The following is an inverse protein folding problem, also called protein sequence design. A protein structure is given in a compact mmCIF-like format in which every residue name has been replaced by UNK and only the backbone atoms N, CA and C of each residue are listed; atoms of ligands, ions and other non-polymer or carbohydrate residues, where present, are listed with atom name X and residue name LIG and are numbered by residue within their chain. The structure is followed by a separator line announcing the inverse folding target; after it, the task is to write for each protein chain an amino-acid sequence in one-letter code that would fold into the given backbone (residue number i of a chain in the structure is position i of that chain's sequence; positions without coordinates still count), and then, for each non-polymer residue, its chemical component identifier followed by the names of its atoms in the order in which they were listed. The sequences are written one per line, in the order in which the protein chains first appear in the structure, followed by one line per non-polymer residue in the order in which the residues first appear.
data_IF_895828204195
#
_entry.id   IF_895828204195
#
_cell.length_a   1.000
_cell.length_b   1.000
_cell.length_c   1.000
_cell.angle_alpha   90.00
_cell.angle_beta   90.00
_cell.angle_gamma   90.00
#
_symmetry.space_group_name_H-M   'P 1'
#
loop_
_entity.id
_entity.type
_entity.pdbx_description
1 polymer ?
#
# COMPACT_ATOMS: atom_id res chain seq x y z
N UNK A 1 -17.53 -5.73 -0.58
CA UNK A 1 -17.71 -4.84 0.43
C UNK A 1 -18.89 -4.44 1.04
N UNK A 2 -19.91 -4.30 1.86
CA UNK A 2 -21.31 -3.80 2.34
C UNK A 2 -21.62 -4.07 3.83
N UNK A 3 -22.12 -3.26 4.56
CA UNK A 3 -22.70 -3.70 6.02
C UNK A 3 -21.09 -3.69 6.92
N UNK A 4 -21.31 -4.61 7.45
CA UNK A 4 -20.16 -4.74 8.65
C UNK A 4 -18.68 -4.24 8.22
N UNK A 5 -18.52 -5.41 7.01
CA UNK A 5 -16.78 -4.91 7.17
C UNK A 5 -16.57 -3.38 7.09
N UNK A 6 -17.85 -3.22 5.85
CA UNK A 6 -17.84 -1.34 5.27
C UNK A 6 -17.71 -0.50 6.64
N UNK A 7 -18.14 -0.89 7.64
CA UNK A 7 -18.36 0.04 9.05
C UNK A 7 -16.86 -0.43 9.59
N UNK A 8 -16.13 -1.76 9.72
CA UNK A 8 -14.97 -2.24 10.33
C UNK A 8 -13.57 -1.78 9.41
N UNK A 9 -14.20 -1.39 8.17
CA UNK A 9 -12.78 -0.60 7.29
C UNK A 9 -12.92 0.42 8.13
N UNK A 10 -13.98 1.30 8.26
CA UNK A 10 -14.31 2.49 8.47
C UNK A 10 -13.74 3.08 9.01
N UNK A 11 -14.08 2.23 11.04
CA UNK A 11 -13.53 2.00 12.05
C UNK A 11 -11.67 1.92 12.48
N UNK A 12 -11.11 0.93 11.62
CA UNK A 12 -9.90 1.04 11.60
C UNK A 12 -9.49 2.39 10.76
N UNK A 13 -9.43 2.74 9.59
CA UNK A 13 -9.54 3.95 9.00
C UNK A 13 -9.32 4.95 9.94
N UNK A 14 -10.48 5.27 11.05
CA UNK A 14 -10.56 6.51 11.74
C UNK A 14 -9.47 6.44 12.98
N UNK A 15 -8.91 4.72 13.06
CA UNK A 15 -8.48 5.03 14.47
C UNK A 15 -7.05 5.16 13.78
N UNK A 16 -6.30 4.90 12.37
CA UNK A 16 -5.22 4.84 12.29
C UNK A 16 -5.09 6.49 11.35
N UNK A 17 -5.78 7.27 10.79
CA UNK A 17 -5.66 8.10 10.25
C UNK A 17 -4.73 9.52 10.98
N UNK A 18 -5.21 9.47 12.43
CA UNK A 18 -4.46 10.29 13.09
C UNK A 18 -3.33 10.24 13.69
N UNK A 19 -2.77 9.17 13.82
CA UNK A 19 -1.67 8.16 14.37
C UNK A 19 -0.74 8.58 13.15
N UNK A 20 -0.77 7.90 11.99
CA UNK A 20 0.17 8.36 10.47
C UNK A 20 0.36 9.70 10.34
N UNK A 21 -1.12 10.56 10.58
CA UNK A 21 -0.53 11.73 10.76
C UNK A 21 0.72 12.75 11.50
N UNK A 22 0.41 12.22 12.57
CA UNK A 22 1.36 12.54 13.61
C UNK A 22 2.81 12.23 12.70
N UNK A 23 3.05 10.89 12.16
CA UNK A 23 4.57 11.18 11.96
C UNK A 23 4.69 11.23 10.48
N UNK A 24 3.44 11.68 9.32
CA UNK A 24 3.92 12.28 8.20
C UNK A 24 2.56 13.32 8.23
N UNK A 25 2.96 14.54 7.82
CA UNK A 25 1.89 15.70 7.76
C UNK A 25 0.71 15.36 6.72
N UNK A 26 1.13 15.15 5.78
CA UNK A 26 0.45 14.04 4.43
C UNK A 26 -0.71 13.59 4.95
N UNK A 27 -0.99 13.17 6.43
CA UNK A 27 -1.51 11.99 6.58
C UNK A 27 -2.12 10.80 5.33
N UNK A 28 -3.06 10.12 5.39
CA UNK A 28 -3.07 9.10 4.69
C UNK A 28 -4.12 9.58 2.67
N UNK A 29 -3.68 8.93 1.98
CA UNK A 29 -4.85 8.78 0.95
C UNK A 29 -5.33 7.63 0.48
N UNK A 30 -6.69 7.58 0.72
CA UNK A 30 -7.88 6.59 0.57
C UNK A 30 -8.34 6.70 -0.95
N UNK A 31 -8.17 5.08 -1.21
CA UNK A 31 -8.51 5.08 -3.05
C UNK A 31 -9.53 3.67 -2.68
N UNK A 32 -11.08 4.33 -3.29
CA UNK A 32 -12.13 2.67 -3.30
C UNK A 32 -11.48 2.19 -4.95
N UNK A 33 -12.58 0.51 -5.05
CA UNK A 33 -12.17 0.21 -5.64
C UNK A 33 -13.19 0.67 -7.26
N UNK A 34 -14.10 1.32 -6.72
CA UNK A 34 -15.57 1.12 -7.89
C UNK A 34 -15.51 2.39 -7.48
N UNK A 35 -15.32 3.68 -6.87
CA UNK A 35 -15.59 5.07 -6.44
C UNK A 35 -14.57 5.85 -7.41
N UNK A 36 -14.31 6.98 -7.58
CA UNK A 36 -13.24 7.78 -7.89
C UNK A 36 -13.64 9.26 -7.46
N UNK A 37 -12.46 10.28 -6.89
CA UNK A 37 -12.90 11.64 -6.90
C UNK A 37 -12.87 12.21 -8.38
N UNK A 38 -14.16 12.91 -8.69
CA UNK A 38 -14.02 13.67 -10.26
C UNK A 38 -13.26 14.55 -9.74
N UNK A 39 -13.73 15.30 -8.57
CA UNK A 39 -12.78 16.63 -8.21
C UNK A 39 -11.26 16.78 -8.17
N UNK A 40 -10.62 15.43 -8.65
CA UNK A 40 -9.21 15.10 -8.55
C UNK A 40 -8.80 16.24 -10.24
N UNK A 41 -7.49 15.93 -10.03
CA UNK A 41 -7.07 16.22 -11.25
C UNK A 41 -7.37 15.14 -12.69
N UNK A 42 -7.73 15.80 -13.96
CA UNK A 42 -7.79 14.70 -14.89
C UNK A 42 -6.57 13.56 -15.12
N UNK A 43 -5.16 13.98 -14.47
CA UNK A 43 -4.48 12.64 -14.70
C UNK A 43 -4.29 12.06 -13.03
N UNK A 44 -4.77 12.28 -12.13
CA UNK A 44 -4.89 11.84 -10.85
C UNK A 44 -5.65 10.24 -10.95
N UNK A 45 -5.00 9.40 -10.30
CA UNK A 45 -5.55 7.90 -10.23
C UNK A 45 -6.74 8.24 -9.51
N UNK A 46 -7.70 9.36 -8.89
CA UNK A 46 -8.76 9.44 -8.49
C UNK A 46 -9.55 9.55 -6.86
N UNK A 47 -8.26 9.43 -5.91
CA UNK A 47 -8.18 8.73 -5.00
C UNK A 47 -8.58 10.04 -3.91
N UNK A 48 -9.07 10.39 -2.70
CA UNK A 48 -9.63 11.21 -2.03
C UNK A 48 -7.65 10.95 -0.72
N UNK A 49 -7.09 12.07 -0.99
CA UNK A 49 -6.08 12.46 -0.82
C UNK A 49 -5.84 13.35 0.85
N UNK A 50 -4.76 13.17 1.28
CA UNK A 50 -4.37 13.92 2.72
C UNK A 50 -5.44 13.80 3.79
N UNK A 51 -6.13 12.64 3.76
CA UNK A 51 -6.76 12.30 5.00
C UNK A 51 -6.00 12.20 6.24
N UNK A 52 -6.27 13.75 7.37
CA UNK A 52 -5.64 13.65 8.63
C UNK A 52 -6.29 13.22 9.59
N UNK A 53 -7.79 13.52 9.35
CA UNK A 53 -8.61 12.95 10.94
C UNK A 53 -9.57 12.05 10.96
N UNK A 54 -9.91 11.34 11.79
CA UNK A 54 -11.29 10.44 12.16
C UNK A 54 -12.19 11.49 11.42
N UNK A 55 -12.62 12.48 11.44
CA UNK A 55 -13.74 13.43 10.79
C UNK A 55 -13.58 12.92 9.47
N UNK A 56 -12.21 13.26 8.83
CA UNK A 56 -12.54 13.42 7.52
C UNK A 56 -12.84 11.67 6.67
N UNK A 57 -12.61 11.10 7.48
CA UNK A 57 -12.85 9.57 6.97
C UNK A 57 -14.07 9.20 7.27
N UNK A 58 -15.04 9.49 8.31
CA UNK A 58 -16.20 9.42 8.12
C UNK A 58 -16.88 9.92 6.96
N UNK A 59 -16.51 11.40 6.84
CA UNK A 59 -17.28 12.29 5.78
C UNK A 59 -16.67 11.64 4.52
N UNK A 60 -16.03 10.85 4.30
CA UNK A 60 -15.25 10.34 3.24
C UNK A 60 -16.61 8.62 2.74
N UNK A 61 -16.38 7.91 3.93
CA UNK A 61 -17.23 6.58 4.29
C UNK A 61 -18.62 7.06 4.08
N UNK A 62 -19.65 8.12 4.78
CA UNK A 62 -20.38 8.95 4.33
C UNK A 62 -20.87 9.36 3.00
N UNK A 63 -19.80 9.70 1.70
CA UNK A 63 -19.96 9.94 0.31
C UNK A 63 -19.59 8.78 -0.39
N UNK A 64 -19.03 8.11 -0.35
CA UNK A 64 -19.32 6.74 -0.71
C UNK A 64 -20.26 5.77 -1.05
N UNK A 65 -20.72 4.69 -1.95
CA UNK A 65 -21.47 3.96 -1.17
C UNK A 65 -20.98 2.54 -1.76
N UNK A 66 -20.64 1.28 -1.44
CA UNK A 66 -19.54 0.36 -1.73
C UNK A 66 -21.07 -0.26 -3.17
N UNK A 67 -20.05 -0.56 -3.78
CA UNK A 67 -20.95 -1.34 -5.40
C UNK A 67 -19.64 -2.14 -6.20
N UNK A 68 -20.69 -2.91 -7.07
CA UNK A 68 -19.74 -3.78 -8.07
C UNK A 68 -19.03 -4.64 -7.60
N UNK A 69 -17.90 -5.09 -8.76
CA UNK A 69 -17.02 -6.49 -8.75
C UNK A 69 -15.92 -5.94 -7.38
N UNK A 70 -14.94 -6.73 -7.68
CA UNK A 70 -13.76 -6.41 -6.65
C UNK A 70 -12.50 -6.52 -7.70
N UNK A 71 -12.15 -5.31 -8.55
CA UNK A 71 -11.51 -5.29 -9.53
C UNK A 71 -10.14 -4.58 -9.20
N UNK A 72 -9.41 -5.71 -8.22
CA UNK A 72 -8.02 -5.52 -7.22
C UNK A 72 -7.03 -4.93 -8.43
N UNK A 73 -6.26 -5.72 -9.08
CA UNK A 73 -5.08 -5.75 -10.01
C UNK A 73 -5.31 -4.51 -10.77
N UNK A 74 -6.64 -4.10 -11.58
CA UNK A 74 -6.95 -3.07 -12.21
C UNK A 74 -6.71 -1.72 -10.88
N UNK A 75 -7.42 -1.69 -10.56
CA UNK A 75 -7.23 -0.54 -8.89
C UNK A 75 -5.96 -0.51 -8.80
N UNK A 76 -4.89 -1.39 -8.39
CA UNK A 76 -3.57 -1.48 -8.04
C UNK A 76 -3.03 -0.54 -9.31
N UNK A 77 -2.62 -1.24 -10.26
CA UNK A 77 -2.00 -0.45 -11.69
C UNK A 77 -3.05 0.95 -12.06
N UNK A 78 -3.97 1.24 -11.82
CA UNK A 78 -4.29 2.58 -11.87
C UNK A 78 -3.59 3.68 -10.75
N UNK A 79 -3.37 3.18 -9.83
CA UNK A 79 -2.58 4.08 -8.75
C UNK A 79 -1.02 4.07 -8.93
N UNK A 80 -0.54 2.70 -9.04
CA UNK A 80 0.77 2.65 -8.97
C UNK A 80 1.65 3.10 -10.63
N UNK A 81 0.71 2.80 -11.64
CA UNK A 81 1.09 3.19 -13.17
C UNK A 81 1.06 4.77 -12.83
N UNK A 82 1.09 5.55 -12.44
CA UNK A 82 1.29 6.90 -12.33
C UNK A 82 2.34 7.13 -11.77
N UNK A 83 2.68 6.34 -10.20
CA UNK A 83 3.96 6.85 -9.37
C UNK A 83 4.86 6.14 -10.29
N UNK A 84 5.01 5.02 -10.82
CA UNK A 84 6.04 4.34 -11.47
C UNK A 84 6.54 5.34 -12.85
N UNK A 85 5.66 5.82 -13.48
CA UNK A 85 6.41 7.34 -14.57
C UNK A 85 7.25 8.02 -13.31
N UNK A 86 6.43 8.44 -12.42
CA UNK A 86 7.13 9.90 -11.80
C UNK A 86 8.38 9.02 -11.21
N UNK A 87 8.68 8.09 -10.83
CA UNK A 87 10.17 7.87 -10.16
C UNK A 87 11.07 7.28 -11.23
N UNK A 88 10.66 6.66 -12.61
CA UNK A 88 10.87 6.38 -13.65
C UNK A 88 11.63 8.13 -14.22
N UNK A 89 10.71 8.82 -14.40
CA UNK A 89 11.54 10.22 -14.36
C UNK A 89 12.00 11.09 -13.79
N UNK A 90 12.15 10.81 -12.68
CA UNK A 90 12.71 11.21 -11.41
C UNK A 90 14.01 10.64 -11.80
N UNK A 91 14.39 9.35 -11.85
CA UNK A 91 15.55 8.32 -11.45
C UNK A 91 16.17 9.28 -13.21
N UNK A 92 15.54 9.39 -14.02
CA UNK A 92 16.44 9.99 -15.46
C UNK A 92 16.77 11.36 -14.81
N UNK A 93 16.48 12.01 -13.99
CA UNK A 93 16.86 13.13 -14.05
C UNK A 93 18.34 13.09 -12.88
N UNK A 94 17.94 12.30 -12.04
CA UNK A 94 19.08 12.33 -11.31
C UNK A 94 20.03 11.30 -10.66
N UNK A 95 19.88 10.36 -11.88
CA UNK A 95 20.83 9.65 -12.40
C UNK A 95 21.07 8.27 -10.68
N UNK A 96 20.34 8.87 -9.94
CA UNK A 96 20.15 7.72 -8.80
C UNK A 96 18.87 7.66 -8.24
N UNK A 97 18.19 6.00 -8.03
CA UNK A 97 16.76 5.40 -7.33
C UNK A 97 17.10 5.69 -6.08
N UNK A 98 17.99 5.49 -5.36
CA UNK A 98 17.58 5.61 -3.76
C UNK A 98 17.19 7.21 -3.60
N UNK A 99 17.89 8.19 -3.93
CA UNK A 99 17.41 9.63 -3.96
C UNK A 99 16.93 10.44 -5.12
N UNK A 100 16.01 9.64 -5.69
CA UNK A 100 15.64 10.52 -6.67
C UNK A 100 14.43 11.47 -6.11
N UNK A 101 14.09 11.65 -4.74
CA UNK A 101 13.15 12.48 -4.39
C UNK A 101 11.57 12.14 -4.55
N UNK A 102 11.22 10.96 -5.01
CA UNK A 102 9.88 10.48 -4.83
C UNK A 102 10.04 9.36 -3.53
N UNK A 103 8.73 9.95 -2.53
CA UNK A 103 8.93 9.45 -1.66
C UNK A 103 8.30 7.73 -1.66
N UNK A 104 8.86 6.62 -1.38
CA UNK A 104 8.15 5.17 -1.27
C UNK A 104 6.94 5.43 -0.92
N UNK A 105 6.21 4.29 -1.48
CA UNK A 105 4.67 4.00 -1.21
C UNK A 105 4.69 2.62 -0.49
N UNK A 106 3.66 3.01 0.89
CA UNK A 106 3.37 1.53 1.52
C UNK A 106 1.63 1.52 1.05
N UNK A 107 1.18 0.77 0.56
CA UNK A 107 -0.21 0.35 -0.09
C UNK A 107 -0.83 -0.74 1.06
N UNK A 108 -1.77 -0.32 1.28
CA UNK A 108 -2.76 -1.15 2.00
C UNK A 108 -4.15 -1.70 1.46
N UNK A 109 -4.07 -2.59 0.65
CA UNK A 109 -5.81 -3.13 0.22
C UNK A 109 -6.15 -3.62 1.66
N UNK A 110 -7.63 -3.34 1.55
CA UNK A 110 -8.26 -3.80 2.49
C UNK A 110 -9.84 -4.57 1.93
N UNK A 111 -9.58 -5.75 1.90
CA UNK A 111 -10.76 -6.15 0.47
C UNK A 111 -11.54 -7.43 1.89
N UNK A 112 -13.13 -7.62 1.50
CA UNK A 112 -14.00 -8.56 1.62
C UNK A 112 -14.61 -9.88 0.89
N UNK A 113 -13.89 -10.04 -0.64
CA UNK A 113 -14.36 -10.39 -1.54
C UNK A 113 -12.63 -10.34 -2.25
N UNK A 114 -13.04 -11.97 -3.06
CA UNK A 114 -11.99 -12.20 -3.89
C UNK A 114 -12.22 -11.60 -5.07
N UNK A 115 -10.79 -11.25 -5.57
CA UNK A 115 -10.62 -10.52 -7.06
C UNK A 115 -11.54 -10.74 -8.03
N UNK A 116 -11.67 -10.18 -8.61
CA UNK A 116 -12.67 -10.34 -9.86
C UNK A 116 -11.39 -10.31 -11.09
N UNK A 117 -10.29 -9.84 -11.19
CA UNK A 117 -9.32 -9.82 -12.15
C UNK A 117 -7.93 -10.24 -11.74
N UNK A 118 -6.96 -10.09 -11.96
CA UNK A 118 -5.93 -10.58 -12.04
C UNK A 118 -4.79 -9.86 -11.40
N UNK A 119 -4.73 -9.42 -9.92
CA UNK A 119 -3.76 -8.45 -9.23
C UNK A 119 -2.73 -9.07 -9.57
N UNK A 120 -2.34 -10.75 -9.34
CA UNK A 120 -0.91 -11.38 -9.44
C UNK A 120 -0.03 -10.96 -10.44
N UNK A 121 -0.46 -10.83 -11.76
CA UNK A 121 0.05 -10.10 -12.90
C UNK A 121 0.25 -8.83 -12.93
N UNK A 122 -0.48 -8.03 -12.71
CA UNK A 122 0.06 -6.60 -12.33
C UNK A 122 0.54 -6.44 -10.88
N UNK A 123 0.85 -7.27 -9.80
CA UNK A 123 2.01 -6.87 -8.86
C UNK A 123 3.40 -7.56 -9.78
N UNK A 124 3.71 -8.50 -10.51
CA UNK A 124 4.60 -9.21 -10.84
C UNK A 124 5.39 -8.15 -11.55
N UNK A 125 4.13 -7.47 -12.48
CA UNK A 125 4.76 -6.41 -13.71
C UNK A 125 5.31 -5.44 -12.58
N UNK A 126 4.88 -4.89 -11.85
CA UNK A 126 5.34 -3.86 -11.48
C UNK A 126 6.69 -3.67 -10.44
N UNK A 127 5.96 -5.28 -9.89
CA UNK A 127 8.16 -5.76 -9.35
C UNK A 127 8.88 -5.89 -10.15
N UNK A 128 8.66 -6.45 -11.20
CA UNK A 128 9.60 -6.39 -12.57
C UNK A 128 10.33 -5.37 -12.98
N UNK A 129 9.60 -3.95 -13.06
CA UNK A 129 9.75 -2.82 -13.32
C UNK A 129 10.68 -1.81 -12.65
N UNK A 130 9.97 -2.43 -10.88
CA UNK A 130 11.45 -1.50 -10.13
C UNK A 130 12.98 -2.58 -10.11
N UNK A 131 12.62 -3.52 -10.45
CA UNK A 131 13.91 -4.32 -10.48
C UNK A 131 15.23 -4.06 -11.68
N UNK A 132 14.03 -3.78 -12.78
CA UNK A 132 14.56 -3.18 -14.11
C UNK A 132 15.55 -1.48 -13.91
N UNK A 133 14.49 -1.09 -12.91
CA UNK A 133 15.21 0.81 -12.54
C UNK A 133 16.47 0.55 -10.98
N UNK A 134 16.55 -0.64 -10.80
CA UNK A 134 17.35 -0.68 -9.63
C UNK A 134 16.98 0.01 -8.30
N UNK A 135 15.32 -0.03 -8.34
CA UNK A 135 14.97 0.29 -7.30
C UNK A 135 15.31 -0.09 -5.64
N UNK A 136 15.15 0.40 -4.61
CA UNK A 136 15.79 0.26 -3.44
C UNK A 136 14.52 -0.38 -3.20
N UNK A 137 14.52 -1.90 -2.42
CA UNK A 137 13.54 -3.08 -1.93
C UNK A 137 12.42 -2.60 -1.57
N UNK A 138 12.27 -1.39 -0.59
CA UNK A 138 11.33 -1.04 0.09
C UNK A 138 10.31 0.22 -0.42
N UNK A 139 10.91 0.78 -2.11
CA UNK A 139 9.89 2.15 -2.83
C UNK A 139 8.71 1.75 -2.78
N UNK A 140 8.16 1.02 -3.00
CA UNK A 140 6.86 -0.30 -2.69
C UNK A 140 6.58 -1.24 -2.18
N UNK A 141 5.50 -1.32 -0.87
CA UNK A 141 5.19 -2.04 -0.42
C UNK A 141 3.53 -2.09 -0.51
N UNK A 142 3.44 -3.74 -0.53
CA UNK A 142 1.74 -3.76 -0.73
C UNK A 142 1.76 -5.18 0.35
N UNK A 143 0.40 -4.76 1.12
CA UNK A 143 -0.08 -5.64 2.13
C UNK A 143 -1.75 -5.75 2.11
N UNK A 144 -2.24 -6.74 2.19
CA UNK A 144 -2.88 -7.59 1.93
C UNK A 144 -4.11 -7.44 3.04
N UNK A 145 -5.42 -6.96 3.30
CA UNK A 145 -5.94 -7.27 4.90
C UNK A 145 -7.71 -7.79 4.21
N UNK A 146 -7.56 -9.14 4.80
CA UNK A 146 -9.04 -9.30 4.73
C UNK A 146 -10.46 -8.86 5.47
N UNK A 147 -10.68 -8.37 5.40
CA UNK A 147 -12.54 -8.06 6.31
C UNK A 147 -13.26 -8.84 6.05
N UNK A 148 -14.17 -9.75 7.47
CA UNK A 148 -14.92 -10.53 7.47
C UNK A 148 -14.63 -11.90 6.81
N UNK A 149 -15.70 -12.79 6.96
CA UNK A 149 -15.65 -14.03 7.04
C UNK A 149 -15.46 -15.06 5.24
N UNK A 150 -15.61 -14.40 4.14
CA UNK A 150 -15.83 -14.84 3.09
C UNK A 150 -14.35 -15.96 2.72
N UNK A 151 -14.86 -17.39 2.64
CA UNK A 151 -13.98 -17.69 2.23
C UNK A 151 -13.50 -17.94 1.11
N UNK A 152 -13.68 -17.89 -0.22
CA UNK A 152 -13.13 -17.17 -1.58
C UNK A 152 -12.14 -16.26 -1.23
N UNK A 153 -12.42 -15.29 -0.64
CA UNK A 153 -11.52 -14.09 -0.17
C UNK A 153 -10.44 -14.75 0.69
N UNK A 154 -10.39 -15.52 1.30
CA UNK A 154 -9.15 -16.14 1.78
C UNK A 154 -8.58 -17.19 1.24
N UNK A 155 -9.16 -17.77 0.30
CA UNK A 155 -8.42 -18.30 -0.67
C UNK A 155 -7.54 -17.68 -1.84
N UNK A 156 -8.25 -16.81 -2.16
CA UNK A 156 -8.08 -15.97 -3.24
C UNK A 156 -6.81 -15.08 -2.66
N UNK A 157 -6.29 -14.59 -1.46
CA UNK A 157 -5.28 -13.93 -0.59
C UNK A 157 -4.18 -14.88 -0.78
N UNK A 158 -4.77 -16.05 -0.31
CA UNK A 158 -3.71 -17.03 0.14
C UNK A 158 -3.08 -17.60 -0.92
N UNK A 159 -3.66 -17.80 -2.27
CA UNK A 159 -2.79 -18.16 -3.46
C UNK A 159 -2.33 -17.11 -4.19
N UNK A 160 -2.88 -15.78 -4.11
CA UNK A 160 -1.96 -14.78 -4.23
C UNK A 160 -0.59 -14.16 -3.20
N UNK A 161 -1.01 -14.64 -2.38
CA UNK A 161 0.85 -14.85 -1.01
C UNK A 161 1.85 -16.23 -1.91
N UNK A 162 1.24 -17.64 -2.01
CA UNK A 162 1.89 -18.55 -2.40
C UNK A 162 2.39 -18.19 -4.04
N UNK A 163 1.69 -17.60 -4.76
CA UNK A 163 2.05 -17.85 -6.25
C UNK A 163 3.33 -16.91 -6.47
N UNK A 164 2.41 -15.53 -5.15
CA UNK A 164 4.04 -14.48 -5.48
C UNK A 164 5.16 -15.15 -4.89
N UNK A 165 5.62 -16.13 -3.89
CA UNK A 165 6.35 -16.90 -3.39
C UNK A 165 6.92 -17.08 -4.37
N UNK A 166 6.41 -18.48 -4.95
CA UNK A 166 6.71 -19.26 -5.53
C UNK A 166 7.07 -18.71 -7.01
N UNK A 167 6.55 -18.06 -7.78
CA UNK A 167 7.41 -17.28 -8.83
C UNK A 167 8.02 -15.89 -8.85
N UNK A 168 8.16 -15.93 -7.39
CA UNK A 168 9.33 -15.10 -6.64
C UNK A 168 10.86 -15.31 -7.12
N UNK A 169 10.81 -16.47 -7.27
CA UNK A 169 12.25 -16.85 -7.25
C UNK A 169 13.81 -15.98 -8.76
N UNK A 170 12.71 -14.97 -8.61
CA UNK A 170 13.53 -13.50 -9.58
C UNK A 170 13.03 -12.35 -9.00
N UNK A 171 12.22 -12.49 -8.34
CA UNK A 171 11.03 -10.89 -8.22
C UNK A 171 10.93 -10.29 -6.76
N UNK A 172 11.82 -9.44 -6.76
CA UNK A 172 11.97 -8.27 -5.34
C UNK A 172 10.55 -8.66 -4.06
N UNK A 173 10.97 -9.03 -2.91
CA UNK A 173 10.48 -9.17 -1.82
C UNK A 173 9.48 -7.73 -1.41
N UNK A 174 8.10 -7.97 -2.00
CA UNK A 174 7.62 -6.10 -1.87
C UNK A 174 5.67 -6.34 -1.60
N UNK A 175 5.47 -7.68 -1.20
CA UNK A 175 3.93 -7.82 -1.12
C UNK A 175 3.98 -8.87 0.10
N UNK A 176 3.73 -8.40 0.95
CA UNK A 176 3.38 -9.11 2.59
C UNK A 176 1.03 -9.42 2.09
N UNK A 177 0.97 -10.54 2.52
CA UNK A 177 -0.44 -11.13 2.77
C UNK A 177 -0.47 -10.81 4.21
N UNK A 178 -1.46 -10.36 4.70
CA UNK A 178 -1.96 -10.83 6.18
C UNK A 178 -3.79 -11.28 6.36
N UNK A 179 -3.93 -12.64 6.56
CA UNK A 179 -4.98 -13.03 6.88
C UNK A 179 -5.61 -12.75 8.18
N UNK A 180 -6.33 -12.30 8.72
CA UNK A 180 -7.30 -12.77 9.69
C UNK A 180 -7.87 -13.77 10.03
N UNK A 181 -7.19 -14.92 10.74
CA UNK A 181 -7.54 -15.56 11.23
C UNK A 181 -7.48 -15.34 12.92
N UNK A 182 -9.17 -15.50 13.38
CA UNK A 182 -9.45 -15.21 14.31
C UNK A 182 -9.36 -16.50 15.79
N UNK A 183 -7.58 -16.72 15.41
CA UNK A 183 -7.25 -17.53 16.68
C UNK A 183 -7.01 -17.11 17.67
N UNK A 184 -6.97 -15.98 18.14
CA UNK A 184 -8.04 -15.32 19.54
C UNK A 184 -9.16 -15.26 19.91
N UNK A 185 -9.64 -15.51 20.68
CA UNK A 185 -11.20 -15.97 20.60
C UNK A 185 -11.68 -14.57 21.01
N UNK A 186 -11.17 -13.53 20.48
CA UNK A 186 -12.19 -12.54 20.20
C UNK A 186 -12.44 -11.76 18.94
N UNK A 187 -13.25 -11.68 18.69
CA UNK A 187 -14.35 -11.11 17.48
C UNK A 187 -13.26 -11.17 16.33
N UNK A 188 -13.95 -11.69 15.17
CA UNK A 188 -13.02 -11.74 13.28
C UNK A 188 -13.33 -10.11 13.16
N UNK A 189 -12.92 -9.09 13.99
CA UNK A 189 -12.81 -7.49 13.48
C UNK A 189 -11.68 -6.90 13.51
N UNK A 190 -11.51 -6.77 12.14
CA UNK A 190 -10.84 -5.78 11.51
C UNK A 190 -9.79 -4.82 12.46
N UNK A 191 -9.34 -5.32 13.75
CA UNK A 191 -8.51 -3.76 14.75
C UNK A 191 -7.60 -3.48 13.93
N UNK A 192 -7.73 -1.91 14.51
CA UNK A 192 -7.14 -1.03 14.32
C UNK A 192 -5.60 -1.14 14.91
N UNK A 193 -5.21 -2.05 15.71
CA UNK A 193 -4.11 -2.56 16.39
C UNK A 193 -3.25 -3.08 15.18
N UNK A 194 -4.16 -3.84 14.61
CA UNK A 194 -3.67 -5.08 13.55
C UNK A 194 -3.01 -4.05 11.98
N UNK A 195 -3.95 -2.89 11.86
CA UNK A 195 -3.69 -2.35 11.12
C UNK A 195 -2.34 -1.55 11.36
N UNK A 196 -2.51 -0.64 12.46
CA UNK A 196 -1.47 0.16 13.20
C UNK A 196 -0.21 -0.48 12.91
N UNK A 197 -0.09 -1.67 14.12
CA UNK A 197 1.44 -2.47 13.63
C UNK A 197 1.79 -2.50 12.33
N UNK A 198 1.33 -3.06 11.41
CA UNK A 198 1.37 -3.12 10.51
C UNK A 198 2.17 -1.58 9.68
N UNK A 199 1.52 -0.55 9.81
CA UNK A 199 1.30 0.81 9.14
C UNK A 199 2.95 1.20 10.18
N UNK A 200 3.16 0.74 11.67
CA UNK A 200 4.08 1.09 12.52
C UNK A 200 5.73 0.20 12.22
N UNK A 201 5.05 -0.80 11.77
CA UNK A 201 6.29 -1.85 11.31
C UNK A 201 6.74 -1.40 9.98
N UNK A 202 5.67 -0.82 9.42
CA UNK A 202 6.67 -0.29 7.84
C UNK A 202 7.12 1.21 8.11
N UNK A 203 6.68 1.83 8.84
CA UNK A 203 7.16 2.88 9.48
C UNK A 203 8.72 2.98 9.73
N UNK A 204 8.57 2.12 10.94
CA UNK A 204 9.86 1.90 11.91
C UNK A 204 10.97 1.43 11.06
N UNK A 205 10.70 0.25 10.46
CA UNK A 205 11.91 0.03 9.08
C UNK A 205 12.40 0.65 8.24
N UNK A 206 11.30 2.21 7.82
CA UNK A 206 11.57 3.34 7.14
C UNK A 206 12.77 4.44 8.53
N UNK A 207 12.24 4.45 9.39
CA UNK A 207 13.36 5.41 10.65
C UNK A 207 14.62 4.91 10.70
N UNK A 208 14.53 3.68 11.17
CA UNK A 208 15.61 2.53 11.61
C UNK A 208 16.84 2.88 10.12
N UNK A 209 16.10 2.62 8.81
CA UNK A 209 17.34 3.18 7.92
C UNK A 209 17.54 4.31 7.84
N UNK A 210 16.86 5.71 7.72
CA UNK A 210 17.43 6.93 7.56
C UNK A 210 18.55 6.73 8.50
N UNK A 211 18.45 6.74 9.98
CA UNK A 211 19.55 6.88 10.54
C UNK A 211 20.67 5.98 10.81
N UNK A 212 20.31 4.68 9.71
CA UNK A 212 21.94 4.30 9.50
C UNK A 212 22.44 4.75 8.21
N UNK A 213 21.69 5.47 7.27
CA UNK A 213 22.35 6.26 6.21
C UNK A 213 22.72 8.23 6.41
N UNK A 214 22.29 8.35 7.71
CA UNK A 214 22.96 9.41 8.48
C UNK A 214 24.29 9.11 9.00
N UNK A 215 24.35 7.99 9.51
CA UNK A 215 25.56 7.38 10.04
C UNK A 215 26.55 7.27 9.22
N UNK A 216 26.45 6.42 8.29
CA UNK A 216 27.35 6.38 7.07
C UNK A 216 28.43 7.35 7.26
N UNK A 217 29.90 6.85 7.31
CA UNK A 217 30.94 7.97 7.14
C UNK A 217 31.18 8.41 5.45
N UNK A 218 31.61 9.67 5.59
CA UNK A 218 31.19 9.64 3.82
C UNK A 218 32.63 8.96 2.96
N UNK A 219 32.72 8.47 1.97
CA UNK A 219 33.47 7.48 1.41
C UNK A 219 34.92 8.57 1.00
N UNK A 220 35.83 8.34 1.56
CA UNK A 220 36.61 8.94 1.54
C UNK A 220 37.35 8.25 -0.28
N UNK A 221 36.80 8.73 -1.12
CA UNK A 221 37.87 8.33 -2.59
C UNK A 221 38.42 8.81 -2.72
N UNK A 222 40.14 8.87 -2.38
CA UNK A 222 41.16 9.57 -2.62
C UNK A 222 41.45 9.78 -4.29
N UNK A 223 41.54 11.09 -4.65
CA UNK A 223 42.12 11.41 -5.62
C UNK A 223 43.41 10.97 -5.64
N UNK A 224 44.05 10.45 -6.42
CA UNK A 224 45.91 10.71 -7.60
C UNK A 224 45.99 9.62 -7.53
N UNK A 225 47.22 9.56 -8.70
CA UNK A 225 47.48 10.68 -9.81
C UNK A 225 47.53 10.23 -10.80
#
# INVERSE_FOLDING_TARGET
MAGESWRETQEALRAIAPICTAHDANGIDVYFLNARNYAARPDSPGGFTNIRTAAQVESLFRSVRPRGCTPTGTRINHILKPYLREYEAAIARTGNPDDCGVKPVNMIVITDGAPTDDPEAVIISVARRLDRLDAPPHQIGIQFFQVGRDRGAAEALRELDDSLAERGGGVRDMVDTVTWDGKDGSRNSLSADAILKVVLGAVVKRLDRRRVSLDAPPSRNRLAP
#
